data_IF_675297552719
#
_entry.id   IF_675297552719
#
_cell.length_a   1.000
_cell.length_b   1.000
_cell.length_c   1.000
_cell.angle_alpha   90.00
_cell.angle_beta   90.00
_cell.angle_gamma   90.00
#
_symmetry.space_group_name_H-M   'P 1'
#
loop_
_entity.id
_entity.type
_entity.pdbx_description
1 polymer ?
#
# COMPACT_ATOMS: atom_id res chain seq x y z
N UNK A 1 13.38 -37.51 41.54
CA UNK A 1 13.15 -37.90 40.20
C UNK A 1 14.30 -38.17 39.83
N UNK A 2 14.64 -40.03 39.38
CA UNK A 2 16.00 -40.17 39.29
C UNK A 2 16.61 -39.13 37.80
N UNK A 3 17.75 -39.31 37.81
CA UNK A 3 18.49 -38.38 37.03
C UNK A 3 17.91 -39.00 34.99
N UNK A 4 17.95 -40.12 34.84
CA UNK A 4 17.50 -40.45 33.70
C UNK A 4 16.07 -39.89 33.02
N UNK A 5 15.24 -40.02 34.19
CA UNK A 5 14.30 -39.02 33.56
C UNK A 5 14.15 -37.46 33.29
N UNK A 6 15.26 -36.80 33.74
CA UNK A 6 15.42 -35.34 33.52
C UNK A 6 15.97 -35.40 32.49
N UNK A 7 17.19 -36.07 31.91
CA UNK A 7 17.72 -35.91 30.34
C UNK A 7 16.32 -36.67 29.60
N UNK A 8 15.71 -37.26 29.86
CA UNK A 8 14.33 -37.84 28.81
C UNK A 8 13.56 -36.33 28.74
N UNK A 9 13.45 -35.85 29.92
CA UNK A 9 12.28 -34.27 29.65
C UNK A 9 13.47 -33.69 29.25
N UNK A 10 14.54 -32.95 29.28
CA UNK A 10 15.16 -32.20 28.63
C UNK A 10 15.54 -32.70 27.08
N UNK A 11 15.72 -33.54 26.86
CA UNK A 11 15.53 -34.17 25.22
C UNK A 11 14.21 -33.98 24.36
N UNK A 12 13.24 -34.42 25.06
CA UNK A 12 11.85 -33.67 24.51
C UNK A 12 11.28 -32.81 24.73
N UNK A 13 12.09 -31.94 25.49
CA UNK A 13 11.75 -30.58 25.52
C UNK A 13 12.61 -29.74 24.32
N UNK A 14 14.02 -29.96 24.09
CA UNK A 14 14.26 -29.43 23.10
C UNK A 14 13.93 -30.09 21.50
N UNK A 15 13.26 -31.38 21.75
CA UNK A 15 12.67 -32.07 20.53
C UNK A 15 11.68 -30.96 19.57
N UNK A 16 10.50 -30.94 21.01
CA UNK A 16 9.61 -30.10 20.44
C UNK A 16 9.36 -28.68 20.33
N UNK A 17 10.93 -28.04 21.14
CA UNK A 17 11.17 -26.53 21.08
C UNK A 17 11.87 -26.54 19.17
N UNK A 18 12.99 -27.49 19.08
CA UNK A 18 12.99 -27.42 17.63
C UNK A 18 11.93 -27.58 16.42
N UNK A 19 10.72 -28.31 16.92
CA UNK A 19 9.24 -28.47 15.88
C UNK A 19 9.48 -27.37 15.57
N UNK A 20 8.72 -26.73 16.85
CA UNK A 20 7.80 -24.98 17.33
C UNK A 20 8.85 -24.09 16.43
N UNK A 21 10.09 -24.09 15.82
CA UNK A 21 11.09 -23.07 16.15
C UNK A 21 11.12 -23.29 14.10
N UNK A 22 10.68 -25.00 13.48
CA UNK A 22 11.47 -25.47 12.20
C UNK A 22 10.86 -23.87 11.68
N UNK A 23 10.64 -23.74 10.23
CA UNK A 23 9.69 -22.56 9.38
C UNK A 23 9.10 -23.31 8.76
N UNK A 24 8.86 -24.85 8.40
CA UNK A 24 7.63 -25.73 8.35
C UNK A 24 6.52 -25.39 8.78
N UNK A 25 6.32 -25.13 10.35
CA UNK A 25 4.80 -24.47 11.04
C UNK A 25 4.48 -23.32 10.05
N UNK A 26 5.31 -22.38 9.23
CA UNK A 26 4.79 -21.32 9.20
C UNK A 26 4.25 -21.57 7.71
N UNK A 27 4.71 -22.96 7.54
CA UNK A 27 4.22 -23.38 5.57
C UNK A 27 2.54 -23.80 5.85
N UNK A 28 2.83 -24.76 7.07
CA UNK A 28 1.44 -25.34 7.72
C UNK A 28 0.01 -23.99 7.98
N UNK A 29 0.91 -23.34 8.56
CA UNK A 29 -0.13 -21.56 9.06
C UNK A 29 -0.79 -21.10 7.78
N UNK A 30 0.34 -20.83 6.95
CA UNK A 30 -0.09 -20.12 6.18
C UNK A 30 -1.42 -21.14 4.82
N UNK A 31 -0.89 -22.54 5.20
CA UNK A 31 -1.81 -23.28 4.05
C UNK A 31 -3.03 -23.65 5.11
N UNK A 32 -3.74 -23.04 6.13
CA UNK A 32 -4.43 -23.42 7.15
C UNK A 32 -5.21 -22.08 7.08
N UNK A 33 -4.52 -20.68 6.77
CA UNK A 33 -5.11 -19.84 6.48
C UNK A 33 -5.67 -19.31 5.35
N UNK A 34 -4.98 -20.11 4.01
CA UNK A 34 -5.52 -20.08 2.70
C UNK A 34 -6.58 -20.69 2.38
N UNK A 35 -6.62 -22.14 3.45
CA UNK A 35 -7.78 -23.03 3.36
C UNK A 35 -8.86 -22.57 4.33
N UNK A 36 -9.22 -21.71 4.42
CA UNK A 36 -9.93 -20.89 5.34
C UNK A 36 -10.64 -19.74 4.74
N UNK A 37 -9.88 -19.16 3.87
CA UNK A 37 -10.04 -17.73 3.07
C UNK A 37 -11.00 -18.86 2.12
N UNK A 38 -10.53 -20.14 1.39
CA UNK A 38 -10.64 -20.63 0.26
C UNK A 38 -12.30 -21.03 0.49
N UNK A 39 -12.65 -21.81 2.09
CA UNK A 39 -13.43 -22.69 2.55
C UNK A 39 -14.60 -21.55 2.33
N UNK A 40 -14.10 -20.42 3.10
CA UNK A 40 -14.95 -18.84 3.17
C UNK A 40 -15.90 -18.71 2.36
N UNK A 41 -14.80 -19.01 1.06
CA UNK A 41 -15.29 -18.41 -0.46
C UNK A 41 -16.06 -19.07 -1.05
N UNK A 42 -15.67 -20.32 -1.16
CA UNK A 42 -16.71 -21.50 -1.35
C UNK A 42 -18.17 -21.67 -0.88
N UNK A 43 -18.06 -21.11 0.43
CA UNK A 43 -19.41 -21.60 1.21
C UNK A 43 -20.22 -20.12 0.80
N UNK A 44 -20.19 -18.88 1.16
CA UNK A 44 -20.23 -17.75 1.39
C UNK A 44 -20.24 -17.08 0.03
N UNK A 45 -19.48 -17.03 -0.89
CA UNK A 45 -19.18 -16.36 -2.03
C UNK A 45 -18.68 -14.97 -1.39
N UNK A 46 -18.98 -13.80 -2.51
CA UNK A 46 -18.15 -12.21 -2.42
C UNK A 46 -18.95 -11.70 -1.10
N UNK A 47 -18.33 -11.24 -0.20
CA UNK A 47 -18.86 -10.65 0.70
C UNK A 47 -19.45 -8.90 0.08
N UNK A 48 -19.18 -8.74 -0.84
CA UNK A 48 -19.55 -7.32 -1.30
C UNK A 48 -19.71 -7.54 -2.83
N UNK A 49 -20.82 -7.09 -3.07
CA UNK A 49 -21.45 -6.87 -4.85
C UNK A 49 -20.26 -5.67 -5.29
N UNK A 50 -19.78 -5.55 -6.18
CA UNK A 50 -18.66 -4.39 -6.64
C UNK A 50 -19.85 -3.31 -6.52
N UNK A 51 -20.82 -3.02 -7.26
CA UNK A 51 -21.68 -2.06 -7.21
C UNK A 51 -22.65 -1.57 -5.54
N UNK A 52 -21.92 -2.25 -4.73
CA UNK A 52 -21.83 -1.96 -3.30
C UNK A 52 -21.15 -1.75 -2.27
N UNK A 53 -19.57 -1.87 -3.08
CA UNK A 53 -18.17 -1.03 -2.57
C UNK A 53 -18.61 0.21 -2.36
N UNK A 54 -17.98 0.90 -0.78
CA UNK A 54 -18.26 2.62 -0.45
C UNK A 54 -16.47 2.78 -1.08
N UNK A 55 -15.77 1.75 -1.88
CA UNK A 55 -14.58 2.13 -2.52
C UNK A 55 -14.44 2.03 -3.80
N UNK A 56 -14.23 3.24 -4.56
CA UNK A 56 -13.87 3.11 -6.12
C UNK A 56 -12.11 2.90 -6.02
N UNK A 57 -11.83 2.44 -7.01
CA UNK A 57 -10.41 1.94 -7.56
C UNK A 57 -10.20 2.56 -8.69
N UNK A 58 -9.55 3.86 -9.09
CA UNK A 58 -9.18 4.75 -10.48
C UNK A 58 -7.98 3.92 -10.50
N UNK A 59 -7.36 3.02 -11.75
CA UNK A 59 -6.50 2.30 -11.60
C UNK A 59 -5.26 3.52 -12.85
N UNK A 60 -4.46 3.24 -12.62
CA UNK A 60 -3.12 3.87 -13.75
C UNK A 60 -2.96 2.03 -14.55
N UNK A 61 -3.68 1.77 -15.77
CA UNK A 61 -3.00 0.81 -16.03
C UNK A 61 -2.33 0.92 -17.71
N UNK A 62 -2.01 -0.30 -18.37
CA UNK A 62 -1.37 -0.29 -19.69
C UNK A 62 -1.99 0.69 -20.48
N UNK A 63 -3.67 0.71 -20.41
CA UNK A 63 -3.96 1.61 -21.76
C UNK A 63 -3.82 2.96 -21.58
N UNK A 64 -3.78 3.54 -20.27
CA UNK A 64 -3.30 4.62 -19.51
C UNK A 64 -2.19 5.14 -20.04
N UNK A 65 -0.53 4.52 -20.05
CA UNK A 65 0.19 4.64 -20.87
C UNK A 65 0.52 4.48 -22.43
N UNK A 66 -0.60 4.08 -22.85
CA UNK A 66 -0.53 3.94 -24.47
C UNK A 66 -1.36 5.15 -25.16
N UNK A 67 -2.30 5.52 -23.86
CA UNK A 67 -2.98 6.84 -24.53
C UNK A 67 -3.13 8.36 -24.07
N UNK A 68 -3.16 9.63 -24.87
CA UNK A 68 -3.17 10.67 -24.33
C UNK A 68 -3.94 10.91 -23.22
N UNK A 69 -3.01 11.65 -22.56
CA UNK A 69 -2.14 12.91 -22.61
C UNK A 69 -0.80 12.10 -21.58
N UNK A 70 -0.73 10.77 -21.40
CA UNK A 70 -0.22 9.86 -20.70
C UNK A 70 1.30 9.41 -21.77
N UNK A 71 0.57 9.06 -22.78
CA UNK A 71 1.08 8.17 -23.69
C UNK A 71 2.52 9.15 -23.98
N UNK A 72 3.74 8.41 -23.92
CA UNK A 72 5.36 8.35 -24.17
C UNK A 72 5.70 9.86 -23.29
N UNK A 73 5.09 10.09 -22.08
CA UNK A 73 5.37 10.90 -20.83
C UNK A 73 6.23 10.82 -19.79
N UNK A 74 7.10 10.86 -19.36
CA UNK A 74 7.56 9.99 -18.35
C UNK A 74 6.91 10.82 -17.13
N UNK A 75 6.68 9.43 -16.00
CA UNK A 75 5.79 9.77 -15.22
C UNK A 75 6.11 10.91 -13.74
N UNK A 76 7.30 11.47 -13.87
CA UNK A 76 7.32 12.55 -13.21
C UNK A 76 6.73 13.81 -13.60
N UNK A 77 6.13 13.87 -15.07
CA UNK A 77 5.63 14.90 -15.69
C UNK A 77 3.98 14.82 -15.48
N UNK A 78 3.89 13.96 -15.27
CA UNK A 78 1.84 13.73 -15.08
C UNK A 78 0.70 14.45 -14.07
N UNK A 79 1.92 15.28 -12.90
CA UNK A 79 1.56 16.06 -12.09
C UNK A 79 0.49 16.93 -12.65
N UNK A 80 0.22 17.35 -13.53
CA UNK A 80 -0.91 18.13 -14.02
C UNK A 80 -1.94 17.37 -14.42
N UNK A 81 -2.02 16.50 -14.99
CA UNK A 81 -2.85 15.59 -15.15
C UNK A 81 -3.45 14.79 -14.20
N UNK A 82 -2.71 14.11 -12.77
CA UNK A 82 -3.30 13.57 -11.97
C UNK A 82 -3.75 14.76 -10.74
N UNK A 83 -3.77 16.27 -10.96
CA UNK A 83 -3.73 17.25 -10.13
C UNK A 83 -5.53 17.54 -10.67
N UNK A 84 -5.59 17.51 -12.00
CA UNK A 84 -7.25 17.03 -12.48
C UNK A 84 -7.88 16.10 -12.34
N UNK A 85 -7.39 15.08 -12.05
CA UNK A 85 -7.99 13.86 -11.42
C UNK A 85 -8.13 14.18 -9.99
N UNK A 86 -7.71 14.29 -9.49
CA UNK A 86 -7.85 14.68 -8.35
C UNK A 86 -8.56 15.63 -8.00
N UNK A 87 -8.97 16.61 -8.12
CA UNK A 87 -9.39 17.40 -7.70
C UNK A 87 -11.13 16.92 -9.28
N UNK A 88 -11.36 16.13 -10.02
CA UNK A 88 -12.41 15.57 -10.00
C UNK A 88 -13.04 14.94 -9.23
N UNK A 89 -12.08 13.94 -8.45
CA UNK A 89 -12.72 12.90 -7.46
C UNK A 89 -13.15 13.97 -6.28
N UNK A 90 -12.36 14.57 -6.11
CA UNK A 90 -12.68 15.58 -4.74
C UNK A 90 -13.93 16.33 -5.13
N UNK A 91 -14.04 16.45 -5.61
CA UNK A 91 -15.87 17.32 -6.47
C UNK A 91 -16.54 16.44 -6.23
N UNK A 92 -16.41 15.25 -7.14
CA UNK A 92 -17.89 13.57 -6.91
C UNK A 92 -18.12 13.90 -5.75
N UNK A 93 -17.36 14.20 -4.59
CA UNK A 93 -18.16 13.54 -2.97
C UNK A 93 -16.94 13.04 -2.37
N UNK A 94 -16.29 12.21 -2.97
CA UNK A 94 -15.45 11.62 -2.13
C UNK A 94 -14.54 12.12 -0.77
N UNK A 95 -14.91 11.11 0.27
CA UNK A 95 -14.77 11.70 1.92
C UNK A 95 -13.25 11.13 2.19
N UNK A 96 -12.76 10.64 1.63
CA UNK A 96 -11.08 10.21 1.70
C UNK A 96 -10.57 9.27 0.29
N UNK A 97 -9.07 10.30 -0.42
CA UNK A 97 -8.88 9.89 -1.70
C UNK A 97 -7.25 9.26 -0.62
N UNK A 98 -7.39 8.24 -1.25
CA UNK A 98 -6.25 7.48 -1.16
C UNK A 98 -5.30 7.86 -2.59
N UNK A 99 -3.94 8.48 -2.51
CA UNK A 99 -2.84 8.49 -3.40
C UNK A 99 -1.57 7.32 -3.30
N UNK A 100 -1.95 6.03 -4.16
CA UNK A 100 -1.10 4.56 -4.07
C UNK A 100 0.32 5.13 -5.27
N UNK A 101 0.66 6.53 -5.01
CA UNK A 101 1.63 6.79 -6.03
C UNK A 101 2.30 7.19 -5.08
N UNK A 102 4.00 6.98 -5.45
CA UNK A 102 5.04 7.67 -5.02
C UNK A 102 5.71 8.83 -6.01
N UNK A 103 5.67 9.88 -6.03
CA UNK A 103 6.46 10.53 -6.53
C UNK A 103 7.58 11.61 -5.87
N UNK A 104 8.43 10.97 -6.19
CA UNK A 104 9.35 11.55 -4.81
C UNK A 104 10.32 12.15 -5.95
N UNK A 105 10.35 12.52 -6.69
CA UNK A 105 10.80 13.88 -7.74
C UNK A 105 9.89 15.04 -8.35
N UNK A 106 10.47 16.01 -8.62
CA UNK A 106 9.60 17.17 -9.09
C UNK A 106 10.43 17.60 -10.81
N UNK A 107 9.56 18.37 -11.20
CA UNK A 107 9.81 19.01 -12.51
C UNK A 107 10.08 20.41 -12.12
N UNK A 108 9.70 20.72 -11.13
CA UNK A 108 9.91 22.17 -10.39
C UNK A 108 10.88 22.98 -10.61
N UNK A 109 12.11 21.52 -9.90
CA UNK A 109 13.31 22.66 -10.05
C UNK A 109 14.05 23.00 -11.45
N UNK A 110 13.67 22.35 -12.11
CA UNK A 110 14.02 22.56 -13.93
C UNK A 110 12.76 23.33 -14.50
N UNK A 111 11.17 23.25 -14.46
CA UNK A 111 10.69 23.73 -15.23
C UNK A 111 9.54 24.34 -14.01
N UNK A 112 9.75 26.15 -13.99
CA UNK A 112 9.19 26.80 -12.50
C UNK A 112 7.75 26.75 -12.90
N UNK A 113 6.95 26.38 -11.93
CA UNK A 113 5.40 26.50 -11.92
C UNK A 113 4.79 25.05 -12.64
N UNK A 114 5.97 24.09 -13.04
CA UNK A 114 5.48 22.89 -13.86
C UNK A 114 4.16 22.11 -12.24
N UNK A 115 4.71 22.25 -11.06
CA UNK A 115 3.79 21.15 -10.44
C UNK A 115 2.78 22.06 -9.85
N UNK A 116 2.39 23.30 -9.80
CA UNK A 116 1.71 24.25 -9.23
C UNK A 116 0.21 23.74 -9.05
N UNK A 117 -0.30 23.25 -10.37
CA UNK A 117 -1.69 22.96 -9.85
C UNK A 117 -1.88 21.73 -9.43
N UNK A 118 -0.72 20.88 -9.28
CA UNK A 118 -1.06 19.40 -8.38
C UNK A 118 -0.54 19.68 -7.18
N UNK A 119 -0.10 20.79 -7.01
CA UNK A 119 0.66 21.36 -5.52
C UNK A 119 -1.42 21.93 -4.81
N UNK A 120 -1.49 22.53 -5.51
CA UNK A 120 -2.90 23.33 -5.43
C UNK A 120 -3.74 22.58 -5.13
N UNK A 121 -4.12 21.47 -6.01
CA UNK A 121 -5.19 20.38 -5.81
C UNK A 121 -5.03 19.57 -4.58
N UNK A 122 -3.52 18.67 -4.37
CA UNK A 122 -3.53 18.11 -2.75
C UNK A 122 -3.55 19.43 -1.61
N UNK A 123 -3.18 20.46 -1.83
CA UNK A 123 -3.42 21.58 -0.56
C UNK A 123 -5.03 21.67 -0.48
N UNK A 124 -5.73 21.92 -1.44
CA UNK A 124 -7.40 21.74 -1.88
C UNK A 124 -7.69 20.36 -0.75
N UNK A 125 -7.69 19.62 -1.07
CA UNK A 125 -7.88 18.17 -0.72
C UNK A 125 -7.28 17.70 0.77
N UNK A 126 -6.15 18.29 0.70
CA UNK A 126 -5.99 18.38 2.25
C UNK A 126 -6.26 19.20 3.84
N UNK A 127 -7.05 20.66 2.78
CA UNK A 127 -7.73 21.35 3.48
C UNK A 127 -8.89 20.38 4.13
N UNK A 128 -9.37 20.08 3.28
CA UNK A 128 -11.08 19.50 3.27
C UNK A 128 -10.75 18.01 4.27
N UNK A 129 -9.43 17.77 4.67
CA UNK A 129 -8.72 16.28 5.10
C UNK A 129 -9.02 15.06 4.41
N UNK A 130 -9.14 14.98 3.27
CA UNK A 130 -10.08 14.42 2.76
C UNK A 130 -8.58 13.49 1.16
N UNK A 131 -7.15 13.68 1.61
CA UNK A 131 -6.42 13.09 0.96
C UNK A 131 -5.22 12.55 1.97
N UNK A 132 -4.58 11.37 1.42
CA UNK A 132 -3.52 10.53 2.09
C UNK A 132 -2.77 10.28 1.01
N UNK A 133 -1.41 10.74 0.79
CA UNK A 133 -0.44 10.53 -0.01
C UNK A 133 0.70 8.62 0.82
N UNK A 134 0.91 7.93 -0.47
CA UNK A 134 2.09 6.91 -0.25
C UNK A 134 3.61 7.34 0.19
N UNK A 135 4.09 6.56 1.25
CA UNK A 135 5.19 6.67 1.56
C UNK A 135 5.45 5.26 1.44
N UNK A 136 6.70 4.10 0.92
CA UNK A 136 7.31 3.13 1.44
C UNK A 136 8.56 3.20 2.27
N UNK A 137 8.64 2.30 3.37
CA UNK A 137 9.16 2.05 4.29
C UNK A 137 10.51 1.12 3.57
N UNK A 138 11.27 1.66 3.70
CA UNK A 138 12.62 0.26 3.03
C UNK A 138 13.80 0.82 4.15
N UNK A 139 14.58 -0.27 4.20
CA UNK A 139 15.38 -0.92 5.05
C UNK A 139 16.50 0.36 5.05
N UNK A 140 16.80 0.91 4.19
CA UNK A 140 18.03 1.83 4.18
C UNK A 140 17.57 3.36 4.50
N UNK A 141 16.67 3.71 3.61
CA UNK A 141 15.44 4.88 3.70
C UNK A 141 14.28 4.63 2.92
N UNK A 142 13.47 5.58 3.54
CA UNK A 142 12.10 5.70 3.22
C UNK A 142 11.98 6.18 1.86
N UNK A 143 11.20 5.78 1.09
CA UNK A 143 11.04 6.80 -0.39
C UNK A 143 9.25 7.44 -0.20
N UNK A 144 9.49 8.70 0.22
CA UNK A 144 8.59 9.63 0.55
C UNK A 144 8.24 10.32 -0.80
N UNK A 145 7.14 11.03 -0.94
CA UNK A 145 6.58 11.89 -1.98
C UNK A 145 7.72 13.30 -1.77
N UNK A 146 8.05 13.86 -3.00
CA UNK A 146 8.75 15.02 -2.84
C UNK A 146 8.49 16.18 -1.73
N UNK A 147 9.32 16.50 -1.64
CA UNK A 147 9.19 17.92 -0.11
C UNK A 147 8.07 18.62 -0.49
N UNK A 148 8.10 19.20 -1.80
CA UNK A 148 6.88 20.42 -1.56
C UNK A 148 5.64 19.53 -1.84
N UNK A 149 5.50 18.03 -2.61
CA UNK A 149 4.12 17.47 -2.41
C UNK A 149 3.92 16.81 -0.42
N UNK A 150 5.09 17.17 -0.09
CA UNK A 150 4.69 16.82 1.44
C UNK A 150 4.02 17.90 2.34
N UNK A 151 4.86 18.99 1.49
CA UNK A 151 4.21 20.18 2.30
C UNK A 151 2.64 20.60 1.95
N UNK A 152 2.40 20.03 0.93
CA UNK A 152 1.24 20.49 0.67
C UNK A 152 -0.24 19.90 1.25
N UNK A 153 0.38 18.56 1.52
CA UNK A 153 -0.80 17.62 2.41
C UNK A 153 -0.07 18.12 3.87
N UNK A 154 0.43 18.74 4.14
CA UNK A 154 1.07 19.34 5.68
C UNK A 154 1.75 18.12 6.33
N UNK A 155 2.65 17.39 5.19
CA UNK A 155 3.69 16.90 6.11
C UNK A 155 2.91 15.06 6.45
N UNK A 156 3.85 14.59 7.57
CA UNK A 156 3.44 13.55 8.02
C UNK A 156 1.95 13.27 8.47
N UNK A 157 1.13 14.38 8.80
CA UNK A 157 -0.32 14.57 8.82
C UNK A 157 -1.13 13.72 7.78
N UNK A 158 -0.86 13.45 6.73
CA UNK A 158 -1.57 12.77 5.77
C UNK A 158 -0.74 12.30 4.85
N UNK A 159 0.42 11.47 5.34
CA UNK A 159 1.25 10.39 4.49
C UNK A 159 1.34 9.31 5.30
N UNK A 160 1.08 7.77 4.80
CA UNK A 160 1.09 6.66 5.46
C UNK A 160 1.76 5.72 4.59
N UNK A 161 2.53 4.76 5.24
CA UNK A 161 3.20 3.83 5.06
C UNK A 161 2.19 2.75 3.63
N UNK A 162 2.17 2.81 2.89
CA UNK A 162 1.67 1.53 2.25
C UNK A 162 2.63 0.07 1.62
N UNK A 163 3.30 0.14 2.77
CA UNK A 163 3.81 -1.50 2.61
C UNK A 163 3.24 -2.48 3.06
N UNK A 164 2.65 -3.58 2.19
CA UNK A 164 2.18 -4.90 1.99
C UNK A 164 3.51 -5.53 2.64
N UNK A 165 2.69 -6.45 3.89
CA UNK A 165 3.64 -7.33 4.21
C UNK A 165 3.63 -8.87 3.20
N UNK A 166 4.38 -9.24 2.43
CA UNK A 166 4.62 -10.47 2.17
C UNK A 166 4.84 -11.54 3.14
N UNK A 167 4.45 -12.98 2.76
CA UNK A 167 4.43 -13.94 3.91
C UNK A 167 5.65 -14.67 3.51
N UNK A 168 6.06 -15.69 3.92
CA UNK A 168 7.28 -16.61 3.49
C UNK A 168 7.34 -17.25 2.05
N UNK A 169 5.80 -17.21 1.55
CA UNK A 169 5.37 -17.91 0.27
C UNK A 169 5.12 -16.41 -0.89
N UNK A 170 5.59 -15.62 0.12
CA UNK A 170 5.23 -14.02 -1.47
C UNK A 170 3.37 -13.75 -1.38
N UNK A 171 2.26 -14.58 -0.45
CA UNK A 171 1.48 -14.30 -0.26
C UNK A 171 1.41 -12.94 0.50
N UNK A 172 0.52 -12.11 0.01
CA UNK A 172 0.22 -10.46 0.56
C UNK A 172 -0.90 -11.19 1.91
N UNK A 173 -0.59 -10.92 2.85
CA UNK A 173 -1.73 -10.84 4.04
C UNK A 173 -2.90 -9.46 4.49
#
# INVERSE_FOLDING_TARGET
MKFPNILVAIAAALIASGIFAAPVLDRVENFSLDSLFWLRHAVWGQRHAPEQSPSVVIAIDEETYRTPPFQGVPKAMWTKELGTVLDGVREAGADVIGFDIILPTSIEPYIRGYDRDFMLALRRAAQENKIVLAKVQHQVKPISPFPGHSFAVGHERNIRAVNLYADVDGTIL
#
